data_IF_053427434859
#
_entry.id   IF_053427434859
#
_cell.length_a   1.000
_cell.length_b   1.000
_cell.length_c   1.000
_cell.angle_alpha   90.00
_cell.angle_beta   90.00
_cell.angle_gamma   90.00
#
_symmetry.space_group_name_H-M   'P 1'
#
loop_
_entity.id
_entity.type
_entity.pdbx_description
1 polymer ?
#
# COMPACT_ATOMS: atom_id res chain seq x y z
N UNK A 1 29.16 10.98 9.12
CA UNK A 1 28.18 11.17 8.13
C UNK A 1 28.29 9.48 7.62
N UNK A 2 27.76 8.92 7.95
CA UNK A 2 27.82 7.08 7.55
C UNK A 2 26.72 7.65 6.13
N UNK A 3 27.33 7.36 5.10
CA UNK A 3 26.67 7.35 3.46
C UNK A 3 24.93 6.25 3.75
N UNK A 4 23.73 6.68 3.56
CA UNK A 4 22.76 5.55 3.05
C UNK A 4 23.60 4.78 2.33
N UNK A 5 23.17 3.03 2.42
CA UNK A 5 23.46 1.89 1.79
C UNK A 5 22.67 1.77 0.34
N UNK A 6 22.61 2.05 -0.15
CA UNK A 6 22.05 1.75 -1.98
C UNK A 6 22.18 0.34 -2.00
N UNK A 7 20.68 -0.22 -2.06
CA UNK A 7 20.48 -1.74 -2.35
C UNK A 7 20.10 -1.84 -3.53
N UNK A 8 20.60 -3.25 -4.32
CA UNK A 8 19.79 -3.61 -5.39
C UNK A 8 18.41 -4.33 -5.17
N UNK A 9 17.35 -3.93 -6.04
CA UNK A 9 15.86 -4.24 -5.81
C UNK A 9 15.16 -5.29 -6.74
N UNK A 10 15.24 -6.78 -6.33
CA UNK A 10 14.77 -7.34 -8.19
C UNK A 10 13.31 -6.66 -8.09
N UNK A 11 12.30 -6.90 -9.10
CA UNK A 11 11.41 -6.85 -9.34
C UNK A 11 10.93 -7.46 -10.51
N UNK A 12 9.56 -8.10 -10.87
CA UNK A 12 9.15 -8.30 -12.05
C UNK A 12 8.06 -7.55 -12.90
N UNK A 13 8.50 -7.16 -14.25
CA UNK A 13 7.91 -6.83 -15.00
C UNK A 13 7.02 -7.27 -16.02
N UNK A 14 5.93 -7.68 -16.12
CA UNK A 14 5.44 -8.29 -17.04
C UNK A 14 5.52 -7.68 -18.67
N UNK A 15 6.30 -8.12 -19.88
CA UNK A 15 6.12 -8.13 -20.90
C UNK A 15 5.56 -8.85 -21.43
N UNK A 16 4.87 -8.36 -23.29
CA UNK A 16 4.56 -9.42 -23.87
C UNK A 16 5.28 -10.38 -24.89
N UNK A 17 5.17 -11.72 -24.32
CA UNK A 17 5.98 -12.70 -24.71
C UNK A 17 6.65 -13.21 -23.35
N UNK A 18 6.19 -14.43 -23.44
CA UNK A 18 6.97 -15.79 -22.43
C UNK A 18 8.11 -15.72 -22.03
N UNK A 19 9.10 -14.54 -21.12
CA UNK A 19 9.96 -14.56 -20.27
C UNK A 19 9.75 -13.66 -19.39
N UNK A 20 9.75 -13.77 -18.28
CA UNK A 20 9.84 -13.54 -16.93
C UNK A 20 10.93 -12.36 -16.82
N UNK A 21 11.20 -11.31 -17.16
CA UNK A 21 12.19 -10.35 -17.41
C UNK A 21 12.29 -9.63 -15.86
N UNK A 22 12.90 -10.36 -15.21
CA UNK A 22 13.16 -9.59 -13.51
C UNK A 22 14.09 -7.91 -13.95
N UNK A 23 13.96 -7.11 -13.50
CA UNK A 23 14.15 -5.93 -13.94
C UNK A 23 14.94 -5.64 -12.59
N UNK A 24 15.82 -4.66 -12.25
CA UNK A 24 16.59 -3.94 -11.33
C UNK A 24 15.83 -2.77 -11.01
N UNK A 25 15.37 -2.32 -9.42
CA UNK A 25 15.34 -1.24 -9.29
C UNK A 25 16.35 -0.66 -8.26
N UNK A 26 16.40 0.12 -7.69
CA UNK A 26 16.54 0.23 -5.85
C UNK A 26 16.43 0.89 -4.87
N UNK A 27 17.13 1.09 -3.87
CA UNK A 27 15.86 1.94 -2.47
C UNK A 27 17.75 2.12 -1.98
N UNK A 28 17.41 2.90 -0.79
CA UNK A 28 18.53 3.52 -0.40
C UNK A 28 17.99 3.91 1.42
N UNK A 29 17.95 2.66 1.85
CA UNK A 29 17.67 2.86 3.76
C UNK A 29 18.95 3.66 3.89
N UNK A 30 17.87 4.45 5.12
CA UNK A 30 18.67 5.61 6.07
C UNK A 30 19.38 4.88 7.14
N UNK A 31 20.83 5.35 7.13
CA UNK A 31 21.30 4.63 8.34
C UNK A 31 20.25 5.49 10.00
N UNK A 32 20.29 4.01 10.23
CA UNK A 32 19.41 3.91 11.99
C UNK A 32 20.11 5.51 13.04
N UNK A 33 19.33 6.13 13.08
CA UNK A 33 19.93 7.39 14.35
C UNK A 33 20.27 6.96 15.86
N UNK A 34 21.51 6.96 16.13
CA UNK A 34 21.87 6.55 17.55
C UNK A 34 20.74 7.66 18.64
N UNK A 35 20.42 6.92 19.36
CA UNK A 35 19.41 7.23 20.70
C UNK A 35 19.22 8.65 21.31
N UNK A 36 20.27 9.46 21.06
CA UNK A 36 20.17 10.45 21.44
C UNK A 36 19.65 11.57 20.04
N UNK A 37 20.58 10.89 18.66
CA UNK A 37 19.78 11.83 17.41
C UNK A 37 18.49 11.69 17.58
N UNK A 38 17.92 10.34 18.17
CA UNK A 38 16.81 10.13 17.37
C UNK A 38 15.78 11.06 18.27
N UNK A 39 15.84 11.46 19.21
CA UNK A 39 15.36 11.71 20.51
C UNK A 39 15.61 13.96 19.98
N UNK A 40 16.47 14.07 19.72
CA UNK A 40 16.83 15.47 19.19
C UNK A 40 16.05 15.66 17.60
N UNK A 41 16.20 14.47 16.59
CA UNK A 41 15.00 14.31 15.73
C UNK A 41 13.89 14.66 15.93
N UNK A 42 13.45 13.61 17.04
CA UNK A 42 11.39 13.87 16.94
C UNK A 42 11.72 15.23 17.31
N UNK A 43 12.12 15.99 18.41
CA UNK A 43 11.46 17.09 18.81
C UNK A 43 11.88 18.03 17.56
N UNK A 44 12.89 18.35 17.14
CA UNK A 44 13.32 19.15 15.68
C UNK A 44 11.72 18.89 14.91
N UNK A 45 11.50 17.47 14.29
CA UNK A 45 10.15 17.32 13.67
C UNK A 45 8.93 18.23 13.97
N UNK A 46 8.56 17.57 15.32
CA UNK A 46 7.61 18.30 16.00
C UNK A 46 7.83 19.89 16.08
N UNK A 47 8.76 20.36 16.37
CA UNK A 47 8.56 21.99 16.26
C UNK A 47 8.65 21.98 14.72
N UNK A 48 9.25 22.09 13.59
CA UNK A 48 9.16 21.68 12.15
C UNK A 48 7.78 21.77 11.65
N UNK A 49 7.22 20.50 11.78
CA UNK A 49 5.21 20.35 11.81
C UNK A 49 4.40 21.47 12.05
N UNK A 50 4.78 22.10 13.46
CA UNK A 50 4.28 23.40 13.57
C UNK A 50 4.46 24.58 12.76
N UNK A 51 6.02 25.31 12.84
CA UNK A 51 6.14 25.84 11.72
C UNK A 51 5.85 25.68 10.49
N UNK A 52 5.71 24.85 9.65
CA UNK A 52 5.06 24.37 8.42
C UNK A 52 3.80 24.88 8.53
N UNK A 53 2.59 24.34 9.61
CA UNK A 53 1.60 24.02 9.50
C UNK A 53 1.41 23.17 8.46
N UNK A 54 2.12 22.18 9.35
CA UNK A 54 1.73 20.62 8.57
C UNK A 54 1.40 19.68 9.12
N UNK A 55 0.82 18.75 8.89
CA UNK A 55 0.42 17.70 9.33
C UNK A 55 1.08 15.95 8.77
N UNK A 56 1.37 14.79 9.50
CA UNK A 56 1.80 14.06 9.31
C UNK A 56 0.99 12.72 8.60
N UNK A 57 0.66 11.74 7.81
CA UNK A 57 0.23 10.84 7.88
C UNK A 57 1.12 9.67 7.61
N UNK A 58 1.17 8.53 8.07
CA UNK A 58 2.39 7.97 8.01
C UNK A 58 1.31 6.14 7.61
N UNK A 59 2.30 5.43 6.54
CA UNK A 59 1.59 3.71 6.38
C UNK A 59 1.61 2.76 7.16
N UNK A 60 1.15 2.22 7.88
CA UNK A 60 1.56 1.21 8.74
C UNK A 60 3.18 0.53 8.54
N UNK A 61 3.33 0.58 7.18
CA UNK A 61 4.56 -0.05 7.00
C UNK A 61 5.88 0.77 7.50
N UNK A 62 6.04 1.91 7.35
CA UNK A 62 7.32 2.88 7.76
C UNK A 62 7.79 2.91 9.38
N UNK A 63 8.65 2.94 9.37
CA UNK A 63 9.52 2.81 10.75
C UNK A 63 8.54 3.14 12.14
N UNK A 64 8.51 2.63 13.14
CA UNK A 64 8.03 2.93 14.54
C UNK A 64 8.40 4.31 14.93
N UNK A 65 9.25 4.82 14.89
CA UNK A 65 9.29 6.24 15.11
C UNK A 65 8.31 7.31 14.39
N UNK A 66 8.51 7.00 12.60
CA UNK A 66 7.41 7.42 12.36
C UNK A 66 5.66 7.31 12.29
N UNK A 67 5.57 6.10 12.37
CA UNK A 67 4.21 5.76 13.06
C UNK A 67 3.57 6.34 14.55
N UNK A 68 4.45 6.29 15.62
CA UNK A 68 4.87 7.20 17.24
C UNK A 68 4.71 8.40 16.51
N UNK A 69 5.30 9.34 16.16
CA UNK A 69 5.47 10.58 15.28
C UNK A 69 4.39 11.24 14.74
N UNK A 70 4.03 10.33 14.10
CA UNK A 70 2.21 11.11 13.21
C UNK A 70 1.49 11.07 14.51
N UNK A 71 1.05 9.94 14.99
CA UNK A 71 -0.03 9.86 15.98
C UNK A 71 0.17 11.03 17.34
N UNK A 72 1.38 11.52 17.66
CA UNK A 72 1.81 12.39 18.89
C UNK A 72 1.52 13.62 18.24
N UNK A 73 1.63 13.63 17.27
CA UNK A 73 1.98 15.22 16.49
C UNK A 73 0.24 15.73 15.80
N UNK A 74 -0.30 14.72 16.21
CA UNK A 74 -1.86 14.81 15.56
C UNK A 74 -2.31 14.78 14.57
N UNK A 75 -1.18 13.59 13.34
CA UNK A 75 -1.45 12.83 12.48
C UNK A 75 -2.35 11.75 12.51
N UNK A 76 -1.96 10.48 11.58
CA UNK A 76 -2.83 9.33 11.82
C UNK A 76 -1.64 8.59 11.05
N UNK A 77 -1.83 7.26 11.30
CA UNK A 77 -1.24 6.08 10.90
C UNK A 77 -1.96 4.94 10.36
N UNK A 78 -2.42 5.07 9.00
CA UNK A 78 -3.61 4.36 8.37
C UNK A 78 -3.38 3.32 7.18
N UNK A 79 -4.07 2.90 6.45
CA UNK A 79 -3.61 2.38 4.92
C UNK A 79 -3.53 3.82 3.92
N UNK A 80 -3.27 3.53 2.69
CA UNK A 80 -3.03 4.84 2.05
C UNK A 80 -4.22 5.25 1.38
N UNK A 81 -5.39 5.08 1.00
CA UNK A 81 -6.60 5.67 1.18
C UNK A 81 -7.01 6.78 2.19
N UNK A 82 -6.99 5.80 3.85
CA UNK A 82 -7.01 6.62 4.93
C UNK A 82 -6.17 7.99 5.42
N UNK A 83 -5.01 7.88 4.71
CA UNK A 83 -3.58 8.50 4.86
C UNK A 83 -4.68 9.89 3.65
N UNK A 84 -4.80 9.23 2.90
CA UNK A 84 -5.10 10.71 1.70
C UNK A 84 -6.35 11.76 1.98
N UNK A 85 -7.77 10.75 2.50
CA UNK A 85 -8.88 11.19 2.70
C UNK A 85 -8.55 11.86 3.91
N UNK A 86 -7.97 11.45 4.78
CA UNK A 86 -7.21 12.57 6.48
C UNK A 86 -6.85 14.05 6.12
N UNK A 87 -5.57 13.68 4.79
CA UNK A 87 -4.80 14.86 4.70
C UNK A 87 -5.96 16.11 3.64
N UNK A 88 -6.44 15.66 3.38
CA UNK A 88 -7.74 16.23 2.13
C UNK A 88 -8.59 17.02 3.65
N UNK A 89 -9.01 16.34 4.38
CA UNK A 89 -9.85 16.82 5.28
C UNK A 89 -9.30 17.97 6.44
N UNK A 90 -8.07 17.37 6.81
CA UNK A 90 -7.40 18.32 7.57
C UNK A 90 -7.21 20.02 7.30
N UNK A 91 -7.19 20.47 8.74
CA UNK A 91 -6.54 22.31 8.49
C UNK A 91 -5.43 22.78 7.64
N UNK A 92 -4.43 21.92 7.89
CA UNK A 92 -3.29 21.88 7.74
C UNK A 92 -3.18 22.16 6.66
N UNK A 93 -1.81 23.59 5.48
CA UNK A 93 -1.68 23.86 4.71
C UNK A 93 -0.63 22.65 3.61
N UNK A 94 -0.11 21.84 4.68
CA UNK A 94 0.98 21.35 3.92
C UNK A 94 0.48 20.03 4.70
N UNK A 95 0.88 19.09 3.52
CA UNK A 95 1.21 17.77 4.22
C UNK A 95 1.93 16.77 3.81
N UNK A 96 2.25 16.54 5.00
CA UNK A 96 3.83 15.32 4.94
C UNK A 96 2.89 13.84 5.05
N UNK A 97 3.18 13.08 4.00
CA UNK A 97 3.53 11.68 3.50
C UNK A 97 4.50 11.00 3.74
N UNK A 98 4.43 10.08 4.89
CA UNK A 98 5.53 8.93 4.79
C UNK A 98 5.11 7.46 4.65
N UNK A 99 6.07 7.30 2.91
CA UNK A 99 4.97 6.05 2.52
C UNK A 99 6.07 6.26 1.17
N UNK A 100 4.89 5.47 0.27
CA UNK A 100 5.92 5.36 -1.56
C UNK A 100 5.15 6.44 -1.94
N UNK A 101 5.50 6.40 -3.31
CA UNK A 101 5.39 7.99 -3.89
C UNK A 101 3.65 7.80 -4.66
N UNK A 102 3.47 7.07 -5.14
CA UNK A 102 1.93 7.24 -5.60
C UNK A 102 1.10 7.42 -4.62
N UNK A 103 1.16 7.11 -3.12
CA UNK A 103 0.69 7.64 -1.99
C UNK A 103 0.73 8.66 -1.91
N UNK A 104 2.02 9.78 -2.06
CA UNK A 104 2.08 11.29 -2.04
C UNK A 104 0.97 11.96 -3.08
N UNK A 105 1.67 11.21 -4.53
CA UNK A 105 0.28 11.27 -5.82
C UNK A 105 -1.14 11.83 -5.93
N UNK A 106 -1.78 10.28 -4.57
CA UNK A 106 -2.54 10.22 -4.55
C UNK A 106 -3.07 11.34 -3.69
N UNK A 107 -2.40 11.59 -2.56
CA UNK A 107 -2.71 12.89 -1.80
C UNK A 107 -2.57 14.03 -2.06
N UNK A 108 -1.93 14.18 -3.40
CA UNK A 108 -1.61 15.38 -4.04
C UNK A 108 -2.79 16.01 -5.40
N UNK A 109 -3.44 14.79 -5.48
CA UNK A 109 -4.53 14.57 -6.66
C UNK A 109 -6.04 14.95 -5.94
N UNK A 110 -6.04 14.63 -4.72
CA UNK A 110 -7.31 14.55 -3.65
C UNK A 110 -7.09 16.23 -3.08
N UNK A 111 -6.03 16.62 -2.87
CA UNK A 111 -5.84 18.18 -2.10
C UNK A 111 -4.81 18.86 -3.11
N UNK A 112 -5.31 19.00 -4.45
CA UNK A 112 -4.12 20.12 -5.06
C UNK A 112 -3.43 21.43 -4.83
N UNK A 113 -4.65 22.03 -3.72
CA UNK A 113 -4.38 23.28 -2.85
C UNK A 113 -3.20 22.88 -1.91
N UNK A 114 -3.04 21.66 -1.31
CA UNK A 114 -2.11 21.65 -0.41
C UNK A 114 -0.45 21.21 -1.16
N UNK A 115 0.06 21.52 -0.48
CA UNK A 115 1.64 21.17 0.16
C UNK A 115 1.59 20.23 0.32
N UNK A 116 2.07 19.07 -0.51
CA UNK A 116 2.02 17.43 -0.52
C UNK A 116 3.95 17.23 -0.11
N UNK A 117 4.59 16.77 1.01
CA UNK A 117 5.73 16.63 0.37
C UNK A 117 6.05 15.07 1.11
N UNK A 118 6.77 14.55 0.77
CA UNK A 118 7.23 12.87 0.82
C UNK A 118 9.04 13.29 1.63
N UNK A 119 9.31 12.33 2.69
CA UNK A 119 10.92 12.04 3.08
C UNK A 119 11.41 11.66 1.95
N UNK A 120 11.46 11.05 0.81
CA UNK A 120 12.54 10.28 -0.26
C UNK A 120 11.53 10.49 -1.27
N UNK A 121 11.34 11.24 -2.40
CA UNK A 121 10.60 11.06 -3.55
C UNK A 121 10.75 9.69 -4.30
N UNK A 122 11.97 8.89 -4.36
CA UNK A 122 12.70 7.66 -5.08
C UNK A 122 11.65 6.40 -4.29
N UNK A 123 11.37 6.78 -3.22
CA UNK A 123 11.04 5.47 -2.44
C UNK A 123 9.06 4.91 -3.30
N UNK A 124 9.88 4.56 -4.10
CA UNK A 124 8.72 3.78 -5.37
C UNK A 124 8.01 2.53 -4.65
N UNK A 125 7.44 1.54 -5.76
CA UNK A 125 6.79 0.34 -5.19
C UNK A 125 6.90 -0.31 -6.72
N UNK A 126 7.05 -1.97 -6.43
CA UNK A 126 7.30 -2.79 -7.53
C UNK A 126 6.05 -2.65 -8.40
N UNK A 127 4.90 -2.43 -7.16
CA UNK A 127 3.53 -3.03 -8.13
C UNK A 127 3.87 -1.59 -8.99
N UNK A 128 3.83 -0.55 -8.96
CA UNK A 128 3.90 1.12 -9.65
C UNK A 128 4.97 0.73 -10.97
N UNK A 129 6.30 0.40 -10.45
CA UNK A 129 7.51 0.36 -11.69
C UNK A 129 6.82 -0.86 -12.54
N UNK A 130 6.43 -2.19 -12.13
CA UNK A 130 5.85 -3.34 -13.06
C UNK A 130 4.74 -2.75 -13.63
N UNK A 131 4.24 -1.80 -13.55
CA UNK A 131 3.08 -1.07 -14.12
C UNK A 131 3.31 -0.19 -14.93
N UNK A 132 4.08 -0.10 -16.27
CA UNK A 132 4.68 1.25 -16.73
C UNK A 132 3.07 1.97 -17.81
N UNK A 133 2.48 3.00 -17.87
CA UNK A 133 1.48 3.80 -18.02
C UNK A 133 1.19 2.79 -19.73
N UNK A 134 2.78 3.30 -20.76
CA UNK A 134 2.49 2.84 -21.78
C UNK A 134 1.81 1.33 -22.14
N UNK A 135 2.80 0.64 -21.19
CA UNK A 135 2.58 -0.94 -21.47
C UNK A 135 0.99 -1.30 -21.22
N UNK A 136 0.57 -0.70 -20.19
CA UNK A 136 -0.99 -0.55 -19.60
C UNK A 136 -1.75 -0.29 -20.24
N UNK A 137 -1.57 0.83 -21.19
CA UNK A 137 -2.54 1.55 -22.19
C UNK A 137 -2.72 0.40 -23.18
N UNK A 138 -1.51 0.11 -23.45
CA UNK A 138 -1.73 -0.77 -24.57
C UNK A 138 -2.49 -2.14 -24.67
N UNK A 139 -2.17 -2.75 -22.93
CA UNK A 139 -3.03 -4.07 -22.67
C UNK A 139 -4.73 -3.64 -22.53
N UNK A 140 -4.77 -2.18 -21.84
CA UNK A 140 -6.52 -1.90 -22.04
C UNK A 140 -7.03 -1.76 -23.32
N UNK A 141 -5.60 -1.06 -24.11
CA UNK A 141 -6.35 -1.22 -25.52
C UNK A 141 -6.56 -2.37 -26.50
N UNK A 142 -6.26 -3.58 -26.09
CA UNK A 142 -6.19 -4.82 -26.44
C UNK A 142 -7.61 -5.89 -26.01
N UNK A 143 -7.91 -5.08 -24.76
CA UNK A 143 -9.38 -5.42 -24.06
C UNK A 143 -10.37 -4.28 -24.07
N UNK A 144 -10.73 -3.40 -25.26
CA UNK A 144 -11.78 -2.68 -25.06
C UNK A 144 -13.12 -3.05 -24.28
N UNK A 145 -13.66 -4.10 -24.56
CA UNK A 145 -14.68 -4.47 -24.03
C UNK A 145 -14.62 -4.60 -22.39
N UNK A 146 -13.49 -4.37 -21.75
CA UNK A 146 -13.95 -4.66 -20.07
C UNK A 146 -13.54 -3.34 -19.49
N UNK A 147 -13.74 -3.40 -18.33
CA UNK A 147 -13.68 -2.00 -17.47
C UNK A 147 -12.73 -2.24 -16.73
N UNK A 148 -11.49 -1.65 -16.82
CA UNK A 148 -10.73 -1.09 -16.11
C UNK A 148 -10.37 -0.91 -14.64
N UNK A 149 -10.08 -1.87 -13.74
CA UNK A 149 -10.07 -1.67 -12.61
C UNK A 149 -8.79 -1.74 -11.94
N UNK A 150 -8.15 -0.52 -11.27
CA UNK A 150 -6.73 -0.50 -10.79
C UNK A 150 -6.59 -0.79 -9.40
N UNK A 151 -5.77 -0.87 -8.95
CA UNK A 151 -5.46 -1.19 -7.26
C UNK A 151 -4.66 0.25 -7.00
N UNK A 152 -4.83 0.53 -6.08
CA UNK A 152 -4.43 2.00 -5.35
C UNK A 152 -2.97 2.52 -5.48
N UNK A 153 -2.36 0.68 -5.21
CA UNK A 153 -0.28 0.96 -5.73
C UNK A 153 -0.19 0.93 -7.11
N UNK A 154 -0.03 2.27 -8.00
CA UNK A 154 -0.15 2.49 -8.87
C UNK A 154 -0.08 3.83 -9.57
N UNK A 155 0.65 4.51 -10.55
CA UNK A 155 1.08 5.85 -10.72
C UNK A 155 -0.01 6.57 -11.65
N UNK A 156 -0.17 7.72 -10.77
CA UNK A 156 -1.43 9.00 -11.31
C UNK A 156 -1.52 8.81 -12.42
N UNK A 157 -0.53 8.18 -13.24
CA UNK A 157 -1.20 7.99 -15.04
C UNK A 157 -1.79 6.69 -14.97
N UNK A 158 -1.64 5.69 -14.53
CA UNK A 158 -2.10 4.82 -14.73
C UNK A 158 -3.59 4.63 -13.94
N UNK A 159 -3.64 5.48 -13.20
CA UNK A 159 -4.55 6.13 -12.09
C UNK A 159 -5.83 6.42 -13.65
N UNK A 160 -5.40 7.19 -13.80
CA UNK A 160 -5.84 7.98 -14.99
C UNK A 160 -6.37 7.70 -16.22
N UNK A 161 -6.00 6.27 -16.08
CA UNK A 161 -6.46 5.51 -17.68
C UNK A 161 -7.40 4.19 -16.97
N UNK A 162 -7.76 4.44 -15.93
CA UNK A 162 -8.33 3.57 -15.64
C UNK A 162 -9.96 3.95 -14.99
N UNK A 163 -10.96 2.94 -15.23
CA UNK A 163 -12.47 3.32 -14.62
C UNK A 163 -12.87 3.28 -13.28
N UNK A 164 -11.77 2.26 -12.93
CA UNK A 164 -12.39 2.01 -11.31
C UNK A 164 -10.78 2.28 -10.43
N UNK A 165 -10.79 2.93 -8.95
CA UNK A 165 -9.71 2.69 -8.61
C UNK A 165 -10.36 1.45 -6.99
N UNK A 166 -9.62 0.48 -6.29
CA UNK A 166 -9.84 0.44 -5.30
C UNK A 166 -8.53 -0.08 -4.70
N UNK A 167 -8.50 -0.41 -3.27
CA UNK A 167 -7.82 -0.50 -2.11
C UNK A 167 -8.02 -2.52 -2.08
N UNK A 168 -7.13 -3.09 -1.41
CA UNK A 168 -7.08 -4.09 -0.62
C UNK A 168 -8.56 -4.66 0.44
N UNK A 169 -9.11 -3.07 0.91
CA UNK A 169 -10.51 -3.22 1.66
C UNK A 169 -11.70 -3.33 0.64
N UNK A 170 -11.64 -2.71 -0.38
CA UNK A 170 -13.24 -2.20 -0.65
C UNK A 170 -12.79 -3.23 -2.60
N UNK A 171 -11.95 -3.79 -2.85
CA UNK A 171 -11.94 -4.71 -3.94
C UNK A 171 -12.77 -5.92 -4.04
N UNK A 172 -13.10 -6.58 -3.66
CA UNK A 172 -13.96 -7.68 -3.69
C UNK A 172 -15.54 -7.20 -3.80
N UNK A 173 -15.81 -6.19 -2.73
CA UNK A 173 -17.26 -5.48 -3.33
C UNK A 173 -17.61 -4.81 -4.17
N UNK A 174 -16.65 -4.30 -4.93
CA UNK A 174 -16.50 -3.38 -6.04
C UNK A 174 -16.50 -4.48 -7.36
N UNK A 175 -15.54 -5.11 -6.83
CA UNK A 175 -15.91 -6.37 -8.32
C UNK A 175 -16.75 -7.44 -8.03
N UNK A 176 -17.70 -7.49 -7.13
CA UNK A 176 -18.77 -7.87 -7.16
C UNK A 176 -19.94 -7.34 -7.72
N UNK A 177 -19.87 -6.29 -7.32
CA UNK A 177 -21.12 -5.08 -8.28
C UNK A 177 -20.73 -4.78 -9.27
N UNK A 178 -19.68 -4.69 -10.14
CA UNK A 178 -19.16 -4.59 -11.26
C UNK A 178 -19.48 -6.10 -12.24
N UNK A 179 -19.59 -7.34 -11.25
CA UNK A 179 -19.79 -8.54 -11.87
C UNK A 179 -21.38 -8.86 -12.07
N UNK A 180 -22.13 -8.40 -10.93
CA UNK A 180 -23.76 -8.50 -10.86
C UNK A 180 -24.46 -7.66 -12.22
N UNK A 181 -23.33 -6.15 -11.87
CA UNK A 181 -23.77 -5.48 -13.65
C UNK A 181 -23.40 -6.33 -14.66
N UNK A 182 -22.84 -7.32 -14.45
CA UNK A 182 -22.76 -7.73 -15.94
C UNK A 182 -21.39 -7.58 -16.71
N UNK A 183 -20.59 -6.51 -16.07
CA UNK A 183 -19.45 -6.33 -16.16
C UNK A 183 -18.10 -7.30 -16.57
N UNK A 184 -17.13 -6.95 -17.48
CA UNK A 184 -15.93 -8.02 -18.21
C UNK A 184 -15.06 -7.19 -17.22
N UNK A 185 -13.87 -7.86 -16.30
CA UNK A 185 -12.70 -6.85 -15.79
C UNK A 185 -11.47 -6.65 -16.40
N UNK A 186 -10.94 -5.72 -16.38
CA UNK A 186 -9.62 -5.99 -16.97
C UNK A 186 -9.11 -5.24 -15.31
N UNK A 187 -8.29 -5.88 -14.81
CA UNK A 187 -7.40 -5.93 -13.57
C UNK A 187 -6.04 -5.36 -13.18
N UNK A 188 -5.52 -4.57 -12.72
CA UNK A 188 -3.88 -4.52 -12.38
C UNK A 188 -3.67 -3.63 -11.21
N UNK A 189 -2.85 -3.45 -10.74
CA UNK A 189 -1.14 -4.44 -11.72
C UNK A 189 -1.02 -6.10 -10.54
N UNK A 190 -1.76 -6.20 -9.50
CA UNK A 190 -1.36 -7.00 -8.56
C UNK A 190 -1.60 -8.16 -9.05
N UNK A 191 -1.26 -9.71 -9.47
CA UNK A 191 -1.82 -10.84 -10.03
C UNK A 191 -2.11 -11.37 -9.04
N UNK A 192 -1.64 -11.41 -7.58
CA UNK A 192 -2.16 -12.31 -6.52
C UNK A 192 -3.29 -11.59 -5.97
N UNK A 193 -3.46 -10.57 -5.54
CA UNK A 193 -4.70 -9.92 -5.42
C UNK A 193 -5.82 -9.98 -6.57
N UNK A 194 -5.56 -9.91 -7.65
CA UNK A 194 -6.40 -10.02 -8.97
C UNK A 194 -7.16 -11.72 -9.34
N UNK A 195 -5.75 -12.51 -8.81
CA UNK A 195 -6.52 -14.07 -8.81
C UNK A 195 -7.08 -14.34 -7.24
N UNK A 196 -6.80 -13.42 -6.45
CA UNK A 196 -7.59 -13.84 -5.47
C UNK A 196 -9.18 -13.47 -5.31
N UNK A 197 -9.54 -11.71 -6.15
CA UNK A 197 -10.69 -11.44 -6.36
C UNK A 197 -11.44 -12.33 -7.29
N UNK A 198 -10.66 -12.64 -8.54
CA UNK A 198 -11.56 -13.61 -9.21
C UNK A 198 -12.16 -15.03 -8.39
N UNK A 199 -11.20 -15.52 -7.95
CA UNK A 199 -11.62 -16.70 -7.08
C UNK A 199 -13.05 -16.35 -6.01
N UNK A 200 -13.04 -15.16 -5.63
CA UNK A 200 -13.99 -15.06 -4.68
C UNK A 200 -15.06 -14.34 -4.74
N UNK A 201 -14.82 -13.76 -6.23
CA UNK A 201 -16.10 -13.27 -6.91
C UNK A 201 -17.03 -13.86 -8.33
N UNK A 202 -16.02 -15.01 -8.79
CA UNK A 202 -16.05 -15.44 -9.89
C UNK A 202 -16.00 -14.83 -11.48
N UNK A 203 -15.57 -13.42 -10.92
CA UNK A 203 -15.99 -12.28 -12.06
C UNK A 203 -15.29 -12.84 -13.14
N UNK A 204 -15.56 -12.33 -14.60
CA UNK A 204 -14.65 -12.64 -16.08
C UNK A 204 -13.67 -11.78 -15.91
N UNK A 205 -12.22 -12.14 -15.03
CA UNK A 205 -11.48 -11.22 -15.11
C UNK A 205 -9.99 -11.62 -16.01
N UNK A 206 -9.66 -10.59 -16.88
CA UNK A 206 -8.42 -10.68 -17.43
C UNK A 206 -6.89 -9.86 -16.33
N UNK A 207 -5.85 -10.36 -16.32
CA UNK A 207 -5.18 -9.24 -15.05
C UNK A 207 -3.72 -8.79 -15.61
N UNK A 208 -3.23 -7.85 -15.18
CA UNK A 208 -1.89 -7.36 -15.72
C UNK A 208 -1.29 -8.34 -14.67
N UNK A 209 0.01 -8.44 -15.23
CA UNK A 209 1.08 -9.79 -14.51
C UNK A 209 2.38 -9.10 -13.25
N UNK A 210 1.90 -7.87 -13.16
CA UNK A 210 2.37 -7.52 -11.46
C UNK A 210 2.72 -7.87 -10.33
N UNK A 211 3.37 -8.21 -9.48
CA UNK A 211 3.53 -8.59 -7.90
C UNK A 211 3.98 -7.90 -7.14
N UNK A 212 3.83 -7.60 -5.81
CA UNK A 212 4.32 -7.19 -4.56
C UNK A 212 5.81 -8.02 -4.21
N UNK A 213 7.05 -7.51 -4.18
CA UNK A 213 7.96 -8.11 -4.31
C UNK A 213 8.03 -8.39 -2.67
N UNK A 214 7.42 -7.86 -1.92
CA UNK A 214 7.60 -8.43 -0.32
C UNK A 214 6.78 -9.59 0.05
N UNK A 215 5.16 -9.61 -0.72
CA UNK A 215 4.00 -10.48 -0.59
C UNK A 215 4.64 -11.71 -1.69
N UNK A 216 5.31 -11.74 -2.44
CA UNK A 216 5.65 -12.62 -3.71
C UNK A 216 6.54 -14.09 -2.94
N UNK A 217 7.53 -13.63 -1.82
CA UNK A 217 8.42 -13.88 -1.54
C UNK A 217 8.13 -15.23 -0.66
N UNK A 218 6.89 -14.63 0.55
CA UNK A 218 6.15 -15.85 1.12
C UNK A 218 6.13 -16.94 0.69
N UNK A 219 6.11 -18.01 1.22
CA UNK A 219 6.26 -19.73 0.61
C UNK A 219 4.92 -20.66 1.58
N UNK A 220 4.44 -21.66 1.26
CA UNK A 220 3.28 -21.88 1.36
C UNK A 220 4.13 -23.39 2.99
N UNK A 221 5.29 -23.59 2.38
CA UNK A 221 6.03 -24.40 2.89
C UNK A 221 6.83 -24.22 4.23
N UNK A 222 7.33 -23.28 4.46
CA UNK A 222 7.79 -22.74 5.30
C UNK A 222 6.81 -21.80 6.49
N UNK A 223 5.38 -21.34 5.48
CA UNK A 223 4.83 -20.93 6.72
C UNK A 223 4.17 -22.50 7.36
N UNK A 224 4.02 -23.27 6.87
CA UNK A 224 3.05 -24.59 7.83
C UNK A 224 4.12 -25.19 8.60
N UNK A 225 5.78 -25.22 8.15
CA UNK A 225 6.64 -25.38 9.18
C UNK A 225 6.65 -24.59 10.46
N UNK A 226 6.73 -23.05 9.88
CA UNK A 226 6.10 -21.99 11.12
C UNK A 226 4.90 -22.31 12.39
N UNK A 227 4.14 -22.95 11.31
CA UNK A 227 2.59 -23.14 12.12
C UNK A 227 2.54 -24.36 13.02
N UNK A 228 3.66 -25.35 12.68
CA UNK A 228 3.85 -26.90 13.20
C UNK A 228 4.68 -26.61 14.27
N UNK A 229 5.71 -25.22 14.33
CA UNK A 229 6.39 -24.87 15.69
C UNK A 229 5.19 -23.54 16.49
N UNK A 230 4.39 -23.35 15.67
CA UNK A 230 3.17 -22.57 16.53
C UNK A 230 1.76 -22.87 16.79
N UNK A 231 1.41 -24.21 17.11
CA UNK A 231 0.09 -24.78 17.43
C UNK A 231 -1.44 -24.30 17.36
N UNK A 232 -0.61 -23.25 18.07
CA UNK A 232 -1.47 -22.07 18.96
C UNK A 232 -1.88 -20.84 18.22
N UNK A 233 -0.79 -20.66 17.20
CA UNK A 233 -0.99 -18.89 17.00
C UNK A 233 -2.36 -18.91 15.17
N UNK A 234 -2.55 -18.23 15.36
CA UNK A 234 -3.39 -17.89 13.87
C UNK A 234 -2.81 -17.32 13.00
N UNK A 235 -2.90 -17.95 11.67
CA UNK A 235 -2.14 -17.02 10.50
C UNK A 235 -2.87 -15.40 10.15
N UNK A 236 -2.07 -14.49 9.67
CA UNK A 236 -3.13 -13.26 9.31
C UNK A 236 -2.56 -13.25 8.28
N UNK A 237 -3.22 -12.86 6.80
CA UNK A 237 -2.33 -12.79 5.27
C UNK A 237 -2.74 -11.77 4.99
N UNK A 238 -1.92 -11.38 4.04
CA UNK A 238 -2.35 -10.35 3.06
C UNK A 238 -3.16 -10.95 1.66
N UNK A 239 -4.24 -10.29 1.01
CA UNK A 239 -4.14 -11.05 -0.46
C UNK A 239 -3.49 -10.65 -1.49
N UNK A 240 -2.04 -10.29 -1.38
CA UNK A 240 -1.41 -9.65 -2.11
C UNK A 240 -0.27 -11.11 -2.24
N UNK A 241 -0.26 -11.97 -1.10
CA UNK A 241 0.26 -13.05 -0.67
C UNK A 241 -0.17 -14.40 -2.03
N UNK A 242 0.71 -15.54 -2.16
CA UNK A 242 0.26 -16.41 -3.18
C UNK A 242 -0.48 -17.26 -2.77
N UNK A 243 -1.51 -18.23 -3.64
CA UNK A 243 -2.60 -18.22 -3.47
C UNK A 243 -2.44 -19.58 -2.55
N UNK A 244 -1.07 -20.60 -2.08
CA UNK A 244 -0.76 -21.38 -1.48
C UNK A 244 -0.92 -20.78 -0.04
N UNK A 245 -0.22 -19.78 -0.10
CA UNK A 245 -0.17 -19.01 1.50
C UNK A 245 -1.19 -18.33 2.25
N UNK A 246 -2.18 -18.46 1.21
CA UNK A 246 -3.35 -17.08 1.18
C UNK A 246 -4.60 -19.14 1.85
N UNK A 247 -4.13 -19.97 1.44
CA UNK A 247 -4.90 -21.33 1.57
C UNK A 247 -4.84 -21.66 3.10
N UNK A 248 -3.70 -21.03 4.09
CA UNK A 248 -3.16 -21.36 5.08
C UNK A 248 -3.80 -20.53 5.93
N UNK A 249 -4.30 -19.62 5.79
CA UNK A 249 -4.82 -18.29 6.21
C UNK A 249 -5.71 -18.60 7.45
N UNK A 250 -5.71 -17.87 8.43
CA UNK A 250 -7.24 -17.93 9.53
C UNK A 250 -8.13 -16.65 9.13
N UNK A 251 -7.21 -15.40 8.66
CA UNK A 251 -7.80 -14.73 8.36
C UNK A 251 -6.73 -13.40 6.73
N UNK A 252 -7.78 -13.10 6.01
CA UNK A 252 -7.11 -12.85 4.74
C UNK A 252 -7.23 -11.45 4.81
N UNK A 253 -6.95 -10.17 4.65
CA UNK A 253 -7.28 -9.24 3.95
C UNK A 253 -6.25 -7.74 4.26
N UNK A 254 -6.67 -6.32 4.04
CA UNK A 254 -5.94 -5.81 3.92
C UNK A 254 -5.19 -5.34 5.20
N UNK A 255 -4.08 -4.51 5.82
CA UNK A 255 -3.52 -4.00 7.01
C UNK A 255 -4.25 -3.64 7.48
N UNK A 256 -5.66 -3.09 7.91
CA UNK A 256 -6.43 -2.76 8.58
C UNK A 256 -7.61 -3.64 9.11
N UNK A 257 -7.81 -4.31 7.78
CA UNK A 257 -8.38 -5.53 8.21
C UNK A 257 -7.96 -7.14 9.21
N UNK A 258 -6.59 -6.98 8.63
CA UNK A 258 -5.62 -7.58 9.37
C UNK A 258 -5.21 -7.37 11.48
N UNK A 259 -5.54 -5.61 11.64
CA UNK A 259 -5.43 -5.14 13.09
C UNK A 259 -6.84 -5.69 13.55
N UNK A 260 -7.66 -5.65 12.94
CA UNK A 260 -9.03 -6.06 12.69
C UNK A 260 -9.54 -7.22 13.47
N UNK A 261 -8.76 -8.14 12.69
CA UNK A 261 -8.42 -9.47 12.89
C UNK A 261 -8.15 -9.89 14.06
N UNK A 262 -6.69 -9.44 14.34
CA UNK A 262 -5.91 -9.43 15.55
C UNK A 262 -6.70 -9.43 17.03
N UNK A 263 -7.46 -7.87 17.08
CA UNK A 263 -8.29 -7.75 17.59
C UNK A 263 -9.24 -8.46 18.05
N UNK A 264 -10.17 -8.92 17.28
CA UNK A 264 -11.27 -9.78 17.04
C UNK A 264 -11.05 -11.20 17.53
N UNK A 265 -10.34 -11.69 17.43
CA UNK A 265 -9.72 -13.37 17.83
C UNK A 265 -8.98 -13.37 18.81
N UNK A 266 -9.52 -14.29 20.08
CA UNK A 266 -8.98 -14.81 21.19
C UNK A 266 -7.85 -15.27 21.51
N UNK A 267 -6.79 -15.66 20.41
CA UNK A 267 -5.73 -16.18 20.43
C UNK A 267 -4.78 -15.27 20.63
N UNK A 268 -3.59 -15.79 21.42
CA UNK A 268 -2.79 -15.07 22.40
C UNK A 268 -1.78 -14.84 21.44
N UNK A 269 -1.24 -15.86 20.05
CA UNK A 269 -0.33 -15.73 19.08
C UNK A 269 -0.63 -15.73 18.00
N UNK A 270 0.49 -15.23 16.67
CA UNK A 270 -0.39 -14.92 15.63
C UNK A 270 1.13 -14.94 14.48
N UNK A 271 0.74 -15.16 13.28
CA UNK A 271 1.98 -15.46 12.41
C UNK A 271 0.74 -14.42 11.29
N UNK A 272 2.16 -13.52 10.83
CA UNK A 272 1.63 -12.49 10.07
C UNK A 272 2.76 -12.54 8.88
N UNK A 273 1.64 -12.57 7.53
CA UNK A 273 2.29 -13.03 6.40
C UNK A 273 1.61 -11.24 5.67
N UNK A 274 2.96 -10.48 6.21
CA UNK A 274 2.68 -9.04 5.16
C UNK A 274 4.01 -8.62 6.02
N UNK A 275 4.02 -7.04 5.46
CA UNK A 275 5.12 -6.15 5.97
C UNK A 275 5.73 -6.11 7.43
N UNK A 276 6.79 -6.38 7.82
CA UNK A 276 7.39 -6.32 9.04
C UNK A 276 6.87 -5.20 9.69
N UNK A 277 7.13 -3.98 8.69
CA UNK A 277 6.51 -2.41 9.50
C UNK A 277 5.27 -2.55 10.68
N UNK A 278 4.17 -3.32 10.05
CA UNK A 278 2.98 -3.67 10.36
C UNK A 278 2.66 -4.01 11.51
N UNK A 279 3.46 -4.81 12.46
CA UNK A 279 4.28 -5.26 13.65
C UNK A 279 4.54 -4.90 15.06
N UNK A 280 4.55 -3.09 14.80
CA UNK A 280 4.80 -2.35 15.75
C UNK A 280 3.08 -1.83 16.74
N UNK A 281 2.43 -1.54 14.96
CA UNK A 281 1.33 -0.91 14.93
C UNK A 281 0.08 -2.25 15.75
N UNK A 282 0.14 -3.58 15.07
CA UNK A 282 0.29 -4.99 15.95
C UNK A 282 0.21 -4.69 17.28
N UNK A 283 1.34 -4.83 17.68
CA UNK A 283 1.41 -4.86 19.43
C UNK A 283 1.51 -3.54 19.78
N UNK A 284 1.51 -2.72 19.51
CA UNK A 284 0.39 -2.00 20.33
C UNK A 284 -0.67 -1.67 20.34
N UNK A 285 -1.48 -1.86 20.02
CA UNK A 285 -3.24 -2.27 19.81
C UNK A 285 -3.23 -3.27 20.75
N UNK A 286 -2.16 -4.36 20.37
CA UNK A 286 -2.70 -6.05 21.45
C UNK A 286 -1.18 -6.14 22.41
N UNK A 287 -0.90 -5.21 23.33
CA UNK A 287 0.15 -6.02 24.16
C UNK A 287 0.06 -7.16 24.93
N UNK A 288 -1.09 -7.68 24.77
CA UNK A 288 -1.03 -9.30 25.43
C UNK A 288 -1.22 -10.29 24.71
N UNK A 289 -0.88 -9.60 23.40
CA UNK A 289 -0.72 -11.21 22.20
C UNK A 289 0.85 -10.43 21.67
N UNK A 290 0.97 -12.31 21.47
CA UNK A 290 2.73 -12.11 20.52
C UNK A 290 2.22 -12.26 18.54
N UNK A 291 3.21 -11.28 18.49
CA UNK A 291 2.72 -11.57 16.67
C UNK A 291 4.64 -12.18 16.34
N UNK A 292 4.23 -13.20 15.17
CA UNK A 292 5.68 -13.90 14.28
C UNK A 292 5.15 -13.33 13.09
N UNK A 293 6.49 -13.03 12.51
CA UNK A 293 6.61 -12.93 11.13
C UNK A 293 6.65 -14.14 10.29
N UNK A 294 6.01 -14.00 9.35
CA UNK A 294 5.77 -15.21 8.55
C UNK A 294 7.28 -15.15 7.55
N UNK A 295 7.67 -16.64 7.10
CA UNK A 295 8.94 -16.76 7.09
C UNK A 295 8.63 -15.72 5.22
N UNK A 296 9.59 -15.66 4.89
CA UNK A 296 10.53 -15.81 3.35
C UNK A 296 11.17 -16.13 2.84
N UNK A 297 11.04 -17.25 1.46
CA UNK A 297 12.64 -17.36 1.13
C UNK A 297 13.31 -16.22 0.53
N UNK A 298 14.41 -16.23 0.43
CA UNK A 298 14.91 -15.34 -0.25
C UNK A 298 15.92 -16.58 -1.77
N UNK A 299 16.12 -15.92 -2.61
CA UNK A 299 16.75 -16.55 -3.55
C UNK A 299 18.08 -17.46 -3.37
N UNK A 300 18.55 -17.30 -1.69
CA UNK A 300 19.53 -18.49 -1.20
C UNK A 300 19.43 -18.59 -0.16
N UNK A 301 19.78 -19.89 0.11
CA UNK A 301 19.64 -20.88 1.51
C UNK A 301 20.06 -20.48 2.81
N UNK A 302 20.11 -18.72 2.87
CA UNK A 302 20.88 -18.04 4.43
C UNK A 302 19.57 -17.39 4.62
N UNK A 303 18.58 -17.04 4.06
CA UNK A 303 17.45 -15.65 4.16
C UNK A 303 16.51 -16.09 5.05
N UNK A 304 16.12 -16.16 6.00
CA UNK A 304 15.19 -16.30 6.92
C UNK A 304 14.32 -15.25 7.70
N UNK A 305 13.24 -14.77 6.98
CA UNK A 305 12.16 -13.37 7.55
C UNK A 305 12.88 -12.29 6.72
N UNK A 306 12.70 -12.03 5.65
CA UNK A 306 13.12 -10.76 5.16
C UNK A 306 11.98 -9.46 4.85
N UNK A 307 10.42 -9.94 4.93
CA UNK A 307 9.65 -9.47 4.59
C UNK A 307 9.56 -7.99 4.74
N UNK A 308 10.37 -7.02 4.21
CA UNK A 308 10.46 -5.60 4.82
C UNK A 308 10.77 -4.98 3.11
N UNK A 309 9.59 -4.19 3.00
CA UNK A 309 9.72 -3.52 1.44
C UNK A 309 10.66 -2.29 1.90
N UNK A 310 12.21 -2.16 0.86
CA UNK A 310 12.46 -1.21 1.24
C UNK A 310 13.05 0.20 0.62
N UNK A 311 11.52 -0.16 -0.20
CA UNK A 311 11.28 1.49 -0.40
C UNK A 311 10.22 2.32 1.03
N UNK A 312 9.47 1.33 1.50
CA UNK A 312 9.04 1.79 2.91
C UNK A 312 9.89 2.59 3.64
N UNK A 313 11.16 1.77 4.13
CA UNK A 313 12.47 1.82 4.98
C UNK A 313 12.97 2.88 4.50
N UNK A 314 12.76 3.77 3.02
CA UNK A 314 13.54 5.07 2.49
C UNK A 314 12.75 6.31 3.56
N UNK A 315 11.77 6.28 4.42
CA UNK A 315 11.14 6.99 5.18
C UNK A 315 12.18 7.18 6.47
N UNK A 316 12.92 7.91 6.54
CA UNK A 316 13.58 8.01 8.08
C UNK A 316 13.51 9.61 8.55
N UNK A 317 14.04 9.82 9.72
CA UNK A 317 13.95 11.17 10.40
C UNK A 317 15.00 11.90 9.90
N UNK A 318 15.63 11.28 9.62
CA UNK A 318 16.65 12.56 8.99
C UNK A 318 15.74 12.79 7.67
N UNK A 319 15.20 12.04 6.59
CA UNK A 319 15.23 12.41 5.64
C UNK A 319 13.68 13.36 5.70
N UNK A 320 12.92 13.00 6.81
CA UNK A 320 11.56 14.24 7.07
C UNK A 320 12.08 14.98 7.81
N UNK A 321 13.04 15.40 8.93
CA UNK A 321 13.88 16.57 9.02
C UNK A 321 14.14 17.48 8.08
N UNK A 322 14.78 17.13 6.79
CA UNK A 322 15.44 17.43 5.55
C UNK A 322 14.43 18.12 4.89
N UNK A 323 13.33 17.11 4.62
CA UNK A 323 12.27 17.67 4.09
C UNK A 323 11.32 18.46 4.59
N UNK A 324 10.77 18.40 5.11
CA UNK A 324 10.09 19.89 6.58
C UNK A 324 10.97 20.92 6.20
N UNK A 325 12.30 21.20 6.68
CA UNK A 325 13.03 22.08 6.60
C UNK A 325 13.43 23.27 5.28
N UNK A 326 13.68 22.23 4.17
CA UNK A 326 14.00 22.69 2.88
C UNK A 326 13.14 22.74 2.14
N UNK A 327 11.84 21.92 2.49
CA UNK A 327 10.99 21.78 1.12
C UNK A 327 11.71 21.00 0.12
N UNK A 328 12.09 19.95 0.01
CA UNK A 328 12.56 18.78 -0.22
C UNK A 328 11.27 17.91 -0.74
N UNK A 329 11.76 16.90 -1.46
CA UNK A 329 10.66 16.31 -1.07
C UNK A 329 9.05 16.49 -1.81
N UNK A 330 9.19 17.40 -2.20
CA UNK A 330 7.54 18.02 -2.93
C UNK A 330 7.35 17.21 -4.25
N UNK A 331 5.90 16.86 -3.86
CA UNK A 331 5.21 16.19 -4.69
C UNK A 331 3.84 16.88 -5.68
N UNK A 332 4.67 16.87 -7.29
CA UNK A 332 4.19 17.61 -8.17
C UNK A 332 2.85 16.51 -8.80
N UNK A 333 1.94 16.89 -8.99
CA UNK A 333 1.15 16.12 -10.22
C UNK A 333 0.48 16.92 -11.07
N UNK A 334 0.70 16.99 -12.62
CA UNK A 334 0.02 18.00 -13.82
C UNK A 334 -1.08 17.61 -13.21
N UNK A 335 -1.90 19.18 -13.47
CA UNK A 335 -3.63 19.45 -13.12
C UNK A 335 -4.33 18.90 -13.99
N UNK A 336 -4.24 18.50 -15.09
CA UNK A 336 -5.36 17.86 -16.32
C UNK A 336 -4.97 16.14 -16.15
N UNK A 337 -3.91 15.82 -15.58
CA UNK A 337 -3.54 14.25 -14.85
C UNK A 337 -4.38 14.52 -13.95
N UNK A 338 -3.98 15.41 -13.07
CA UNK A 338 -4.87 15.27 -11.89
C UNK A 338 -6.17 14.58 -11.72
N UNK A 339 -7.14 15.68 -12.37
CA UNK A 339 -8.42 15.48 -13.14
C UNK A 339 -8.65 14.44 -13.25
N UNK A 340 -7.95 13.91 -14.35
CA UNK A 340 -8.21 12.24 -14.97
C UNK A 340 -8.16 11.56 -13.99
N UNK A 341 -6.90 11.35 -13.12
CA UNK A 341 -6.44 10.50 -12.13
C UNK A 341 -7.82 10.25 -11.09
N UNK A 342 -8.36 11.68 -10.67
CA UNK A 342 -9.44 11.67 -9.81
C UNK A 342 -10.64 11.13 -9.91
N UNK A 343 -11.37 11.03 -11.09
CA UNK A 343 -12.36 9.93 -11.84
C UNK A 343 -12.76 9.20 -10.92
N UNK A 344 -11.50 8.10 -10.99
CA UNK A 344 -11.46 6.48 -10.62
C UNK A 344 -11.65 6.29 -8.74
N UNK A 345 -10.64 7.38 -8.25
CA UNK A 345 -10.83 7.71 -6.92
C UNK A 345 -12.18 8.14 -6.89
N UNK A 346 -12.79 9.09 -7.03
CA UNK A 346 -13.98 9.71 -6.39
C UNK A 346 -15.28 8.69 -6.63
N UNK A 347 -15.06 7.58 -7.93
CA UNK A 347 -16.11 6.63 -7.76
C UNK A 347 -16.12 5.37 -6.81
N UNK A 348 -14.90 5.29 -6.48
CA UNK A 348 -14.44 4.25 -5.11
C UNK A 348 -14.72 5.22 -4.23
N UNK A 349 -14.71 6.29 -3.61
CA UNK A 349 -14.67 7.16 -2.10
C UNK A 349 -16.07 7.00 -2.32
N UNK A 350 -17.15 7.30 -3.39
CA UNK A 350 -18.99 7.52 -3.57
C UNK A 350 -19.40 5.52 -2.97
N UNK A 351 -18.88 4.76 -3.86
CA UNK A 351 -19.09 3.63 -3.89
C UNK A 351 -19.11 2.83 -2.37
N UNK A 352 -17.64 2.82 -1.48
CA UNK A 352 -17.35 2.99 0.10
C UNK A 352 -18.25 3.67 1.37
N UNK A 353 -18.14 4.88 0.87
CA UNK A 353 -19.10 5.61 1.78
C UNK A 353 -21.05 5.29 1.81
N UNK A 354 -21.36 4.79 0.24
CA UNK A 354 -22.68 4.08 -0.26
C UNK A 354 -22.85 3.03 1.12
N UNK A 355 -22.06 2.05 1.08
CA UNK A 355 -22.02 0.98 1.69
C UNK A 355 -21.71 0.84 3.22
N UNK A 356 -21.19 2.21 4.06
CA UNK A 356 -21.10 2.20 5.15
C UNK A 356 -22.37 2.96 5.44
N UNK A 357 -23.15 3.30 4.78
CA UNK A 357 -24.59 4.00 4.61
C UNK A 357 -25.80 3.54 4.80
N UNK A 358 -25.83 1.68 4.05
CA UNK A 358 -26.26 0.62 4.58
C UNK A 358 -26.72 0.67 2.76
N UNK A 359 -26.05 1.13 1.77
CA UNK A 359 -26.66 0.59 0.62
C UNK A 359 -26.56 -0.58 0.25
N UNK A 360 -26.89 -1.78 -0.59
CA UNK A 360 -26.81 -2.39 -0.75
C UNK A 360 -25.70 -2.96 -1.79
N UNK A 361 -24.81 -3.98 -1.45
CA UNK A 361 -23.91 -4.27 -1.65
C UNK A 361 -23.76 -4.83 -3.50
N UNK A 362 -23.54 -4.09 -4.54
CA UNK A 362 -24.30 -4.10 -5.79
C UNK A 362 -24.96 -3.33 -6.16
N UNK A 363 -25.64 -2.28 -5.49
CA UNK A 363 -25.68 -0.57 -6.02
C UNK A 363 -24.56 0.10 -6.86
N UNK A 364 -23.80 0.08 -7.86
CA UNK A 364 -23.75 1.06 -8.36
C UNK A 364 -24.06 2.65 -8.30
N UNK A 365 -23.56 3.49 -7.74
CA UNK A 365 -24.14 4.88 -7.53
C UNK A 365 -24.64 5.09 -8.48
N UNK A 366 -25.21 5.33 -9.12
CA UNK A 366 -25.75 6.22 -10.74
C UNK A 366 -25.54 7.54 -10.24
N UNK A 367 -24.79 8.20 -11.92
CA UNK A 367 -24.14 9.35 -12.19
C UNK A 367 -22.97 10.04 -11.38
N UNK A 368 -22.14 9.05 -11.15
CA UNK A 368 -20.92 9.89 -10.52
C UNK A 368 -19.99 9.54 -11.69
N UNK A 369 -19.66 10.63 -12.54
CA UNK A 369 -18.42 10.63 -13.55
C UNK A 369 -18.74 10.02 -14.81
N UNK A 370 -20.14 10.09 -15.27
CA UNK A 370 -20.55 9.21 -16.48
C UNK A 370 -20.35 10.81 -17.29
N UNK A 371 -19.32 11.06 -17.68
CA UNK A 371 -19.32 11.53 -19.37
C UNK A 371 -20.19 11.16 -20.39
#
# INVERSE_FOLDING_TARGET
MTTASVIDVDYEQPAQGAVCDTRHAWARVPPEPSPDERVALKDRIRRLLRERNAVMVSHFYVHPDLQDLAEETGGIVSDSLEMARFGRDHAATTLVVSGVRFMGETSKILSPEKRVLMPDLDANCSLDLGCPVDAFSAFCDEHPDRTVVVYANTSAAVKARADWLVTSSCALDVVNALHAAGQKILWGPDRHLGDYIRRQTGADMVSWNGACIVHDEFKALELELLMKAHPKAKVLVHPESPSDVIALAHAVGSTSAILNAAQRFDATEFIVATDTGMLHKLRTLNPGKTFIEAPTAGNGGTCKSCAHCPWMAMNGLVELANALETGAGEIHVDPALGVRARVPIDRMLAFTAGLKNGQAPGSLVAGIGAA
#
